data_IF_614182592002
#
_entry.id   IF_614182592002
#
_cell.length_a   1.000
_cell.length_b   1.000
_cell.length_c   1.000
_cell.angle_alpha   90.00
_cell.angle_beta   90.00
_cell.angle_gamma   90.00
#
_symmetry.space_group_name_H-M   'P 1'
#
loop_
_entity.id
_entity.type
_entity.pdbx_description
1 polymer ?
#
# COMPACT_ATOMS: atom_id res chain seq x y z
N UNK A 1 -21.42 -4.34 5.22
CA UNK A 1 -21.71 -4.92 4.42
C UNK A 1 -20.43 -5.11 4.71
N UNK A 2 -19.74 -6.67 3.56
CA UNK A 2 -18.52 -7.66 3.10
C UNK A 2 -17.38 -6.39 2.34
N UNK A 3 -18.43 -5.71 1.69
CA UNK A 3 -17.41 -4.99 0.40
C UNK A 3 -17.86 -3.44 0.42
N UNK A 4 -17.24 -2.47 0.75
CA UNK A 4 -18.20 -0.94 0.44
C UNK A 4 -17.65 0.56 -0.08
N UNK A 5 -17.54 0.95 -0.35
CA UNK A 5 -16.73 2.33 -0.75
C UNK A 5 -17.05 2.88 0.89
N UNK A 6 -15.65 3.76 0.70
CA UNK A 6 -16.06 4.40 2.26
C UNK A 6 -14.97 6.06 1.78
N UNK A 7 -15.26 7.14 2.44
CA UNK A 7 -14.57 8.15 2.39
C UNK A 7 -13.58 8.06 3.71
N UNK A 8 -12.01 7.92 3.39
CA UNK A 8 -11.23 8.11 4.62
C UNK A 8 -10.34 9.32 4.69
N UNK A 9 -10.71 10.08 4.81
CA UNK A 9 -10.02 11.92 5.29
C UNK A 9 -9.84 12.30 4.04
N UNK A 10 -11.29 12.02 2.79
CA UNK A 10 -11.28 12.78 2.09
C UNK A 10 -10.46 11.73 0.40
N UNK A 11 -10.06 10.74 0.93
CA UNK A 11 -9.71 9.96 -0.29
C UNK A 11 -10.78 8.64 -0.39
N UNK A 12 -10.64 8.09 -1.86
CA UNK A 12 -12.00 7.21 -1.84
C UNK A 12 -10.81 5.87 -1.36
N UNK A 13 -11.89 5.14 -0.39
CA UNK A 13 -11.26 3.76 0.07
C UNK A 13 -12.12 2.68 0.11
N UNK A 14 -11.90 1.68 0.10
CA UNK A 14 -12.47 0.53 0.44
C UNK A 14 -12.44 -0.31 1.57
N UNK A 15 -13.72 -0.68 2.37
CA UNK A 15 -13.73 -0.56 3.56
C UNK A 15 -14.49 -2.30 3.21
N UNK A 16 -13.64 -3.62 3.83
CA UNK A 16 -14.15 -5.12 3.40
C UNK A 16 -13.97 -5.76 4.68
N UNK A 17 -14.79 -6.65 4.82
CA UNK A 17 -14.61 -7.60 6.18
C UNK A 17 -14.39 -9.30 5.66
N UNK A 18 -13.72 -9.99 6.25
CA UNK A 18 -13.86 -11.82 6.15
C UNK A 18 -13.16 -12.36 7.22
N UNK A 19 -13.82 -13.57 7.65
CA UNK A 19 -12.94 -14.53 9.01
C UNK A 19 -12.73 -12.88 10.06
N UNK A 20 -13.64 -12.31 10.21
CA UNK A 20 -13.01 -12.27 12.03
C UNK A 20 -12.42 -10.46 11.63
N UNK A 21 -12.10 -10.25 10.81
CA UNK A 21 -10.95 -9.05 10.42
C UNK A 21 -11.81 -7.86 9.81
N UNK A 22 -11.58 -6.96 9.81
CA UNK A 22 -11.95 -5.99 8.82
C UNK A 22 -10.70 -5.61 8.35
N UNK A 23 -10.71 -4.76 6.69
CA UNK A 23 -9.66 -3.55 6.56
C UNK A 23 -10.18 -2.58 5.77
N UNK A 24 -9.48 -1.67 5.76
CA UNK A 24 -9.26 -0.27 4.83
C UNK A 24 -8.46 -0.61 3.91
N UNK A 25 -8.41 -0.18 2.38
CA UNK A 25 -7.57 -0.02 0.91
C UNK A 25 -7.80 1.23 0.93
N UNK A 26 -6.78 1.36 0.06
CA UNK A 26 -6.66 2.86 -0.56
C UNK A 26 -6.24 2.82 -1.87
N UNK A 27 -7.06 2.05 -2.83
CA UNK A 27 -6.41 2.16 -4.44
C UNK A 27 -5.49 3.45 -4.94
N UNK A 28 -5.90 4.50 -4.98
CA UNK A 28 -5.16 5.59 -5.54
C UNK A 28 -3.26 5.53 -5.15
N UNK A 29 -3.63 4.85 -4.04
CA UNK A 29 -1.82 4.94 -3.30
C UNK A 29 -1.62 3.47 -2.92
N UNK A 30 -1.18 3.11 -4.32
CA UNK A 30 -0.45 1.67 -4.58
C UNK A 30 -1.07 1.01 -3.75
N UNK A 31 -2.47 0.55 -4.01
CA UNK A 31 -3.62 -0.16 -3.21
C UNK A 31 -3.23 -0.89 -2.06
N UNK A 32 -2.92 -0.07 -1.03
CA UNK A 32 -2.22 0.24 0.19
C UNK A 32 -3.28 -0.52 1.31
N UNK A 33 -3.27 -1.14 1.92
CA UNK A 33 -4.27 -1.68 2.83
C UNK A 33 -3.87 -0.88 4.41
N UNK A 34 -4.13 0.48 4.53
CA UNK A 34 -4.10 1.19 5.76
C UNK A 34 -4.45 0.49 6.79
N UNK A 35 -5.26 -0.10 7.14
CA UNK A 35 -6.27 -0.91 8.39
C UNK A 35 -6.30 -2.04 7.72
N UNK A 36 -5.94 -2.70 8.93
CA UNK A 36 -6.83 -4.44 9.40
C UNK A 36 -6.43 -4.30 10.27
N UNK A 37 -8.19 -4.99 11.44
CA UNK A 37 -8.53 -5.01 12.63
C UNK A 37 -8.77 -6.27 12.69
N UNK A 38 -8.71 -6.95 13.68
CA UNK A 38 -9.32 -7.89 14.32
C UNK A 38 -10.27 -7.55 14.90
N UNK A 39 -11.87 -8.00 14.83
CA UNK A 39 -12.83 -7.53 15.25
C UNK A 39 -13.21 -7.33 17.08
N UNK A 40 -12.80 -9.17 16.89
CA UNK A 40 -13.27 -9.61 18.43
C UNK A 40 -12.26 -9.23 19.52
N UNK A 41 -11.31 -8.25 18.53
CA UNK A 41 -10.53 -7.83 20.09
C UNK A 41 -9.74 -6.55 19.86
N UNK A 42 -10.76 -5.82 18.89
CA UNK A 42 -10.23 -4.52 18.23
C UNK A 42 -8.67 -4.13 17.86
N UNK A 43 -8.08 -5.42 17.77
CA UNK A 43 -6.59 -4.91 17.50
C UNK A 43 -6.27 -4.49 15.93
N UNK A 44 -5.65 -3.52 16.04
CA UNK A 44 -5.33 -2.58 14.55
C UNK A 44 -3.86 -3.51 14.37
N UNK A 45 -3.33 -4.22 13.64
CA UNK A 45 -2.59 -4.57 13.14
C UNK A 45 -1.17 -3.91 12.32
N UNK A 46 -1.81 -2.73 11.69
CA UNK A 46 -1.43 -1.77 11.12
C UNK A 46 -1.06 -0.60 11.48
N UNK A 47 -0.03 -0.31 10.98
CA UNK A 47 0.08 1.57 11.01
C UNK A 47 -0.72 2.46 10.09
N UNK A 48 -1.72 2.78 10.87
CA UNK A 48 -2.96 3.15 9.93
C UNK A 48 -2.97 4.92 10.14
N UNK A 49 -2.77 5.66 9.09
CA UNK A 49 -2.40 7.02 9.10
C UNK A 49 -3.74 7.68 9.69
N UNK A 50 -3.37 8.79 11.12
CA UNK A 50 -4.34 9.50 11.43
C UNK A 50 -4.66 10.72 10.29
N UNK A 51 -5.62 11.34 10.58
CA UNK A 51 -6.47 12.42 10.02
C UNK A 51 -5.21 13.77 9.87
N UNK A 52 -4.30 13.92 10.72
CA UNK A 52 -2.97 14.87 10.53
C UNK A 52 -1.90 14.11 10.03
N UNK A 53 -2.05 12.94 9.68
CA UNK A 53 -1.02 12.54 8.54
C UNK A 53 -1.29 11.79 7.42
N UNK A 54 -2.03 12.76 7.15
CA UNK A 54 -2.77 11.83 5.48
C UNK A 54 -1.91 12.44 4.65
N UNK A 55 -0.96 13.95 4.22
CA UNK A 55 -0.30 14.51 4.09
C UNK A 55 0.91 13.79 3.85
N UNK A 56 1.65 12.96 5.27
CA UNK A 56 2.88 12.60 4.94
C UNK A 56 2.13 10.95 4.49
N UNK A 57 1.18 10.28 4.85
CA UNK A 57 0.97 9.25 3.82
C UNK A 57 1.12 9.52 2.21
N UNK A 58 0.55 10.35 1.96
CA UNK A 58 0.97 10.65 0.32
C UNK A 58 2.03 10.83 0.08
N UNK A 59 2.81 11.35 0.55
CA UNK A 59 4.36 11.58 0.11
C UNK A 59 5.00 9.94 0.49
N UNK A 60 5.00 9.36 1.55
CA UNK A 60 5.55 8.35 2.36
C UNK A 60 4.77 7.19 2.58
N UNK A 61 4.03 6.47 1.45
CA UNK A 61 2.93 5.74 1.89
C UNK A 61 3.81 4.52 2.28
N UNK A 62 5.28 4.14 2.13
CA UNK A 62 5.87 2.84 2.77
C UNK A 62 6.23 2.90 4.07
N UNK A 63 5.81 3.86 4.88
CA UNK A 63 5.58 3.73 6.17
C UNK A 63 4.45 3.40 6.78
N UNK A 64 3.67 3.14 6.27
CA UNK A 64 2.00 3.14 6.83
C UNK A 64 1.41 1.76 6.28
N UNK A 65 0.53 1.07 6.89
CA UNK A 65 -0.01 -0.08 6.07
C UNK A 65 0.52 -1.21 5.72
N UNK A 66 0.51 -1.50 4.46
CA UNK A 66 0.70 -2.71 3.92
C UNK A 66 1.07 -2.29 2.54
N UNK A 67 2.11 -1.87 2.02
CA UNK A 67 2.55 -0.73 0.84
C UNK A 67 3.33 -1.98 0.02
N UNK A 68 2.54 -2.00 -1.44
CA UNK A 68 3.53 -2.82 -1.93
C UNK A 68 5.14 -1.95 -2.70
N UNK A 69 5.97 -3.10 -2.15
CA UNK A 69 7.65 -2.45 -2.81
C UNK A 69 7.91 -3.22 -3.79
N UNK A 70 8.33 -2.58 -5.17
CA UNK A 70 8.47 -3.52 -6.32
C UNK A 70 9.34 -2.48 -6.79
N UNK A 71 10.62 -2.33 -7.39
CA UNK A 71 11.74 -3.13 -6.81
C UNK A 71 12.02 -3.12 -4.79
N UNK A 72 12.12 -4.54 -4.49
CA UNK A 72 11.93 -3.88 -2.99
C UNK A 72 13.63 -3.50 -2.91
N UNK A 73 14.29 -3.18 -1.14
CA UNK A 73 15.55 -2.70 -0.83
C UNK A 73 16.05 -1.60 -1.69
N UNK A 74 17.12 -1.31 -1.11
CA UNK A 74 17.93 0.11 -2.10
C UNK A 74 18.65 -0.66 -2.78
N UNK A 75 18.79 0.09 -4.15
CA UNK A 75 19.87 -0.53 -5.08
C UNK A 75 20.89 0.60 -4.95
N UNK A 76 22.05 0.04 -4.53
CA UNK A 76 23.20 1.27 -4.52
C UNK A 76 23.79 1.67 -6.01
N UNK A 77 24.32 3.34 -5.53
CA UNK A 77 23.97 4.02 -6.85
C UNK A 77 23.10 4.52 -8.33
N UNK A 78 21.96 3.75 -7.50
CA UNK A 78 20.55 3.27 -8.73
C UNK A 78 21.06 2.38 -9.82
N UNK A 79 21.77 1.79 -9.75
CA UNK A 79 22.51 0.53 -11.03
C UNK A 79 22.86 -0.39 -10.51
N UNK A 80 22.28 -1.75 -11.46
CA UNK A 80 23.21 -3.11 -11.46
C UNK A 80 23.26 -3.28 -12.78
N UNK A 81 23.86 -4.58 -12.97
CA UNK A 81 24.01 -5.14 -13.81
C UNK A 81 23.84 -6.62 -13.76
N UNK A 82 23.23 -7.30 -14.84
CA UNK A 82 22.82 -8.35 -14.88
C UNK A 82 22.72 -8.95 -16.19
N UNK A 83 22.97 -10.25 -16.51
CA UNK A 83 23.42 -10.82 -17.58
C UNK A 83 23.41 -10.13 -18.82
N UNK A 84 24.64 -9.19 -18.68
CA UNK A 84 25.45 -7.93 -19.57
C UNK A 84 24.07 -7.42 -19.74
N UNK A 85 23.38 -7.39 -18.93
CA UNK A 85 22.48 -5.57 -19.37
C UNK A 85 22.76 -4.92 -17.85
N UNK A 86 22.96 -3.53 -18.06
CA UNK A 86 22.79 -2.44 -16.96
C UNK A 86 21.36 -1.95 -16.70
N UNK A 87 20.53 -2.05 -15.54
CA UNK A 87 19.74 -1.19 -15.05
C UNK A 87 20.10 -0.02 -14.26
N UNK A 88 19.22 1.16 -14.76
CA UNK A 88 19.49 2.55 -14.18
C UNK A 88 18.00 2.94 -13.55
N UNK A 89 18.31 3.53 -12.28
CA UNK A 89 17.08 3.83 -11.66
C UNK A 89 17.79 5.46 -11.22
N UNK A 90 16.46 6.05 -10.77
CA UNK A 90 16.61 7.58 -9.98
C UNK A 90 16.96 7.34 -8.62
N UNK A 91 17.98 8.39 -8.60
CA UNK A 91 18.37 8.57 -6.80
C UNK A 91 16.75 9.31 -6.19
N UNK A 92 16.76 8.48 -5.13
CA UNK A 92 15.44 8.92 -4.44
C UNK A 92 15.74 9.28 -2.96
N UNK A 93 16.72 8.54 -2.62
CA UNK A 93 17.49 8.94 -1.34
C UNK A 93 18.92 9.91 -1.70
N UNK A 94 19.13 10.88 -1.87
CA UNK A 94 20.63 11.71 -2.31
C UNK A 94 21.45 11.38 -1.37
N UNK A 95 20.70 11.72 -0.08
CA UNK A 95 22.23 11.45 1.26
C UNK A 95 22.73 10.09 1.07
N UNK A 96 22.44 8.91 0.45
CA UNK A 96 22.83 7.77 0.48
C UNK A 96 23.38 7.18 -0.95
N UNK A 97 23.00 8.17 -2.13
CA UNK A 97 23.26 7.92 -3.54
C UNK A 97 22.45 6.04 -3.91
N UNK A 98 20.70 6.19 -3.07
CA UNK A 98 20.50 5.15 -3.28
C UNK A 98 19.24 5.27 -4.11
N UNK A 99 18.68 4.59 -5.18
CA UNK A 99 17.42 3.96 -5.53
C UNK A 99 16.53 3.31 -4.26
N UNK A 100 15.22 3.46 -3.62
CA UNK A 100 14.88 2.83 -2.66
C UNK A 100 13.18 2.09 -3.01
N UNK A 101 12.60 1.04 -2.60
CA UNK A 101 11.64 0.55 -2.48
C UNK A 101 10.15 0.92 -3.99
N UNK A 102 11.05 1.02 -5.44
CA UNK A 102 10.09 1.23 -6.37
C UNK A 102 9.21 2.34 -6.51
N UNK A 103 7.99 2.21 -7.07
CA UNK A 103 7.51 3.30 -7.66
C UNK A 103 5.82 2.51 -7.26
N UNK A 104 5.51 1.60 -7.32
CA UNK A 104 4.29 0.98 -7.67
C UNK A 104 3.51 1.17 -5.97
N UNK A 105 4.67 1.87 -4.85
CA UNK A 105 3.34 2.48 -3.72
C UNK A 105 2.79 3.37 -3.68
N UNK A 106 3.21 4.25 -4.56
CA UNK A 106 2.16 5.63 -5.22
C UNK A 106 1.65 5.49 -5.89
N UNK A 107 1.34 4.35 -6.88
CA UNK A 107 0.61 4.48 -8.62
C UNK A 107 -0.38 3.86 -7.92
N UNK A 108 -1.92 4.36 -8.60
CA UNK A 108 -3.00 4.13 -8.43
C UNK A 108 -3.68 2.81 -9.48
N UNK A 109 -4.23 2.41 -8.78
CA UNK A 109 -5.03 0.94 -8.71
C UNK A 109 -6.39 1.08 -9.53
N UNK A 110 -6.70 0.33 -10.21
CA UNK A 110 -8.06 0.61 -10.68
C UNK A 110 -8.75 -1.13 -10.25
N UNK A 111 -10.02 -0.87 -9.16
CA UNK A 111 -10.74 -2.23 -8.93
C UNK A 111 -11.51 -2.26 -10.53
N UNK A 112 -11.15 -3.87 -11.08
CA UNK A 112 -11.76 -4.82 -12.27
C UNK A 112 -12.57 -5.61 -11.87
N UNK A 113 -12.94 -6.08 -10.51
CA UNK A 113 -13.45 -7.42 -9.78
C UNK A 113 -13.59 -7.46 -8.40
N UNK A 114 -14.25 -7.42 -8.17
CA UNK A 114 -15.20 -7.83 -6.42
C UNK A 114 -15.52 -9.30 -6.35
N UNK A 115 -15.28 -9.72 -5.27
CA UNK A 115 -16.20 -11.03 -5.08
C UNK A 115 -16.23 -11.06 -3.69
N UNK A 116 -17.34 -11.62 -3.25
CA UNK A 116 -17.61 -12.10 -1.54
C UNK A 116 -17.95 -13.52 -1.69
N UNK A 117 -17.42 -14.30 -0.60
CA UNK A 117 -17.72 -15.34 -0.30
C UNK A 117 -18.06 -15.40 1.58
N UNK A 118 -18.29 -17.11 2.04
CA UNK A 118 -18.78 -16.68 3.11
C UNK A 118 -17.78 -16.42 4.27
N UNK A 119 -16.46 -16.96 3.86
CA UNK A 119 -15.05 -16.26 4.85
C UNK A 119 -14.31 -15.60 4.14
N UNK A 120 -14.24 -14.92 2.21
CA UNK A 120 -13.47 -14.34 1.86
C UNK A 120 -14.25 -13.06 0.83
N UNK A 121 -13.17 -12.15 0.81
CA UNK A 121 -12.93 -11.02 -0.16
C UNK A 121 -11.59 -11.06 -0.76
N UNK A 122 -12.56 -10.78 -2.20
CA UNK A 122 -11.38 -10.90 -3.34
C UNK A 122 -11.61 -9.52 -3.98
N UNK A 123 -10.69 -8.69 -3.82
CA UNK A 123 -10.54 -7.72 -4.91
C UNK A 123 -9.12 -7.93 -6.30
N UNK A 124 -9.90 -7.43 -7.49
CA UNK A 124 -8.91 -7.95 -8.32
C UNK A 124 -8.73 -6.30 -8.70
#
# INVERSE_FOLDING_TARGET
MQIEKIDFYGMSAIHFEAGGYEAIMIPEIGANVVKLSHKASGTNILRTPAEDEIETFKGRPQVFGLPLLFPPNRIEDGTYSFENRTYKYPITIPAQNNYHHGIIKSQPFIITRTETGNDYVEIE
#
